data_IF_558889722878
#
_entry.id   IF_558889722878
#
_cell.length_a   1.000
_cell.length_b   1.000
_cell.length_c   1.000
_cell.angle_alpha   90.00
_cell.angle_beta   90.00
_cell.angle_gamma   90.00
#
_symmetry.space_group_name_H-M   'P 1'
#
loop_
_entity.id
_entity.type
_entity.pdbx_description
1 polymer ?
#
# COMPACT_ATOMS: atom_id res chain seq x y z
N UNK A 1 -41.52 -1.22 1.31
CA UNK A 1 -40.57 -0.38 0.89
C UNK A 1 -40.99 0.15 -0.71
N UNK A 2 -41.02 1.39 -0.38
CA UNK A 2 -41.77 2.07 -1.94
C UNK A 2 -40.85 2.06 -3.08
N UNK A 3 -41.52 2.24 -4.35
CA UNK A 3 -40.66 1.91 -4.90
C UNK A 3 -39.02 3.47 -5.70
N UNK A 4 -39.92 4.56 -5.16
CA UNK A 4 -39.18 5.21 -4.96
C UNK A 4 -37.17 5.44 -3.94
N UNK A 5 -38.03 4.82 -2.90
CA UNK A 5 -36.81 4.32 -1.99
C UNK A 5 -35.64 3.43 -2.66
N UNK A 6 -36.21 2.40 -3.61
CA UNK A 6 -35.48 1.66 -4.17
C UNK A 6 -34.58 2.29 -5.13
N UNK A 7 -34.90 3.26 -5.56
CA UNK A 7 -34.55 4.09 -6.44
C UNK A 7 -32.91 4.91 -5.87
N UNK A 8 -33.29 5.42 -4.77
CA UNK A 8 -32.50 6.52 -3.91
C UNK A 8 -31.15 5.52 -3.42
N UNK A 9 -31.03 4.33 -3.33
CA UNK A 9 -30.31 3.32 -2.57
C UNK A 9 -28.92 3.23 -3.32
N UNK A 10 -28.77 3.08 -4.79
CA UNK A 10 -27.80 3.24 -5.41
C UNK A 10 -27.04 4.02 -5.09
N UNK A 11 -27.65 5.90 -4.94
CA UNK A 11 -26.88 7.00 -4.69
C UNK A 11 -26.60 6.60 -3.38
N UNK A 12 -27.02 6.69 -2.33
CA UNK A 12 -26.90 6.67 -0.84
C UNK A 12 -26.03 5.37 -0.31
N UNK A 13 -25.69 4.44 -1.21
CA UNK A 13 -24.91 3.15 -0.68
C UNK A 13 -23.64 3.47 -0.48
N UNK A 14 -22.76 4.42 -1.58
CA UNK A 14 -21.38 4.29 -1.75
C UNK A 14 -21.50 5.56 -0.67
N UNK A 15 -21.70 6.34 0.13
CA UNK A 15 -21.68 7.08 0.76
C UNK A 15 -22.14 6.87 2.29
N UNK A 16 -23.18 5.71 2.72
CA UNK A 16 -22.96 5.21 3.92
C UNK A 16 -21.65 3.99 4.07
N UNK A 17 -21.26 3.55 2.93
CA UNK A 17 -19.86 2.61 3.06
C UNK A 17 -18.60 3.59 3.49
N UNK A 18 -19.13 4.93 3.08
CA UNK A 18 -17.93 5.20 3.17
C UNK A 18 -17.81 6.07 4.80
N UNK A 19 -19.12 6.27 4.51
CA UNK A 19 -19.45 6.68 6.46
C UNK A 19 -18.88 5.41 7.16
N UNK A 20 -19.54 4.35 6.96
CA UNK A 20 -18.80 3.06 7.69
C UNK A 20 -17.34 2.96 8.09
N UNK A 21 -16.59 2.91 6.97
CA UNK A 21 -15.44 2.89 6.48
C UNK A 21 -14.01 3.84 7.49
N UNK A 22 -14.77 5.11 7.59
CA UNK A 22 -14.04 5.94 8.70
C UNK A 22 -14.53 5.68 9.72
N UNK A 23 -15.84 4.87 10.13
CA UNK A 23 -15.81 4.80 11.45
C UNK A 23 -15.25 3.57 12.43
N UNK A 24 -15.16 2.64 11.28
CA UNK A 24 -14.30 1.51 11.37
C UNK A 24 -12.58 1.73 11.47
N UNK A 25 -12.32 2.77 11.02
CA UNK A 25 -10.96 3.17 10.85
C UNK A 25 -10.63 4.35 12.71
N UNK A 26 -11.78 4.72 13.05
CA UNK A 26 -11.72 5.52 14.19
C UNK A 26 -11.73 4.46 15.17
N UNK A 27 -12.00 3.54 15.24
CA UNK A 27 -12.45 2.65 16.26
C UNK A 27 -11.51 1.50 16.15
N UNK A 28 -10.58 1.11 14.95
CA UNK A 28 -9.10 0.70 15.36
C UNK A 28 -8.48 1.41 15.89
N UNK A 29 -8.13 2.23 16.39
CA UNK A 29 -7.10 3.37 16.69
C UNK A 29 -7.33 3.55 18.01
N UNK A 30 -8.93 2.84 18.88
CA UNK A 30 -9.11 3.27 19.93
C UNK A 30 -8.82 1.68 20.42
N UNK A 31 -8.35 0.43 20.06
CA UNK A 31 -8.68 -0.55 20.27
C UNK A 31 -7.06 -1.66 21.11
N UNK A 32 -6.67 -1.81 21.92
CA UNK A 32 -5.54 -2.81 21.84
C UNK A 32 -5.31 -3.65 21.33
N UNK A 33 -4.07 -4.36 20.78
CA UNK A 33 -4.38 -5.09 19.69
C UNK A 33 -4.91 -6.44 20.88
N UNK A 34 -5.85 -7.03 19.71
CA UNK A 34 -6.67 -8.17 20.25
C UNK A 34 -7.20 -8.94 19.14
N UNK A 35 -7.54 -10.14 19.16
CA UNK A 35 -8.48 -11.14 18.27
C UNK A 35 -9.48 -10.14 18.10
N UNK A 36 -10.05 -9.09 18.56
CA UNK A 36 -11.38 -8.19 18.18
C UNK A 36 -11.01 -7.55 17.28
N UNK A 37 -9.60 -6.89 17.40
CA UNK A 37 -9.24 -5.52 16.72
C UNK A 37 -8.96 -6.29 15.35
N UNK A 38 -8.45 -7.38 15.83
CA UNK A 38 -7.89 -8.31 14.18
C UNK A 38 -9.07 -9.44 13.52
N UNK A 39 -10.32 -8.74 13.86
CA UNK A 39 -11.41 -9.34 13.24
C UNK A 39 -12.29 -7.64 13.19
N UNK A 40 -11.92 -6.61 13.29
CA UNK A 40 -12.41 -5.32 13.21
C UNK A 40 -11.08 -4.92 11.99
N UNK A 41 -10.20 -5.20 11.80
CA UNK A 41 -9.56 -5.40 10.55
C UNK A 41 -10.03 -6.37 9.39
N UNK A 42 -10.38 -7.15 9.37
CA UNK A 42 -10.65 -8.04 8.80
C UNK A 42 -12.14 -7.14 8.45
N UNK A 43 -12.89 -6.98 8.95
CA UNK A 43 -14.25 -6.47 8.55
C UNK A 43 -14.19 -5.41 7.81
N UNK A 44 -13.32 -4.36 7.97
CA UNK A 44 -12.90 -2.98 7.73
C UNK A 44 -12.75 -3.31 6.29
N UNK A 45 -11.23 -4.11 5.72
CA UNK A 45 -11.13 -4.78 4.07
C UNK A 45 -12.18 -5.65 3.32
N UNK A 46 -13.39 -5.94 4.48
CA UNK A 46 -14.58 -6.61 3.29
C UNK A 46 -15.28 -5.14 2.98
N UNK A 47 -15.59 -4.33 3.91
CA UNK A 47 -16.00 -3.53 3.42
C UNK A 47 -15.93 -2.17 2.58
N UNK A 48 -13.94 -2.53 2.28
CA UNK A 48 -13.23 -1.36 1.45
C UNK A 48 -13.26 -2.23 0.02
N UNK A 49 -12.93 -3.24 0.00
CA UNK A 49 -13.66 -4.38 -0.89
C UNK A 49 -14.76 -3.94 -1.56
N UNK A 50 -15.78 -3.87 -0.77
CA UNK A 50 -17.52 -3.98 -1.61
C UNK A 50 -17.80 -2.68 -2.10
N UNK A 51 -17.28 -1.55 -1.31
CA UNK A 51 -17.33 -0.40 -1.58
C UNK A 51 -16.43 0.00 -3.08
N UNK A 52 -14.97 -1.01 -3.21
CA UNK A 52 -14.63 -0.48 -4.47
C UNK A 52 -15.20 -1.55 -5.35
N UNK A 53 -15.62 -2.35 -5.40
CA UNK A 53 -16.48 -3.16 -6.26
C UNK A 53 -17.67 -2.18 -6.76
N UNK A 54 -18.30 -1.72 -6.06
CA UNK A 54 -19.32 -0.66 -6.56
C UNK A 54 -18.53 0.44 -7.30
N UNK A 55 -17.44 0.71 -7.16
CA UNK A 55 -17.41 2.32 -7.85
C UNK A 55 -16.62 2.33 -8.69
N UNK A 56 -16.55 0.68 -9.40
CA UNK A 56 -15.47 0.29 -10.62
C UNK A 56 -16.25 -0.37 -11.99
N UNK A 57 -17.42 -0.58 -11.83
CA UNK A 57 -18.16 -1.30 -12.92
C UNK A 57 -17.50 -2.18 -13.38
N UNK A 58 -16.98 -3.12 -12.81
CA UNK A 58 -15.90 -4.17 -13.29
C UNK A 58 -14.35 -4.13 -12.95
N UNK A 59 -14.00 -5.40 -12.80
CA UNK A 59 -12.45 -5.33 -12.65
C UNK A 59 -11.13 -5.10 -14.12
N UNK A 60 -10.31 -4.79 -14.18
CA UNK A 60 -9.71 -4.93 -15.17
C UNK A 60 -9.29 -6.51 -15.55
N UNK A 61 -9.16 -7.18 -14.74
CA UNK A 61 -8.48 -8.91 -15.21
C UNK A 61 -10.24 -9.28 -15.79
N UNK A 62 -11.90 -8.78 -15.47
CA UNK A 62 -12.63 -9.39 -16.34
C UNK A 62 -12.38 -9.48 -17.66
N UNK A 63 -12.44 -7.55 -17.88
CA UNK A 63 -12.20 -7.67 -19.58
C UNK A 63 -10.77 -8.28 -20.20
N UNK A 64 -9.88 -8.60 -19.52
CA UNK A 64 -8.85 -10.10 -20.09
C UNK A 64 -9.22 -11.02 -20.36
N UNK A 65 -10.48 -11.66 -19.48
CA UNK A 65 -10.22 -12.84 -19.37
C UNK A 65 -10.30 -14.04 -18.35
N UNK A 66 -9.33 -13.18 -16.92
CA UNK A 66 -9.01 -13.18 -15.84
C UNK A 66 -9.92 -13.13 -14.66
N UNK A 67 -10.46 -13.76 -14.25
CA UNK A 67 -11.41 -13.71 -13.28
C UNK A 67 -10.52 -13.24 -11.80
N UNK A 68 -10.90 -12.69 -10.56
CA UNK A 68 -10.49 -12.74 -9.20
C UNK A 68 -10.67 -14.38 -8.63
N UNK A 69 -11.46 -14.84 -9.07
CA UNK A 69 -11.55 -16.44 -8.65
C UNK A 69 -10.53 -17.24 -9.10
N UNK A 70 -9.98 -17.12 -10.58
CA UNK A 70 -9.00 -17.64 -10.96
C UNK A 70 -7.73 -17.19 -10.35
N UNK A 71 -7.60 -15.92 -9.93
CA UNK A 71 -6.49 -15.77 -9.24
C UNK A 71 -7.02 -16.18 -7.50
N UNK A 72 -7.39 -16.36 -6.85
CA UNK A 72 -7.76 -17.04 -5.52
C UNK A 72 -7.92 -18.42 -5.61
N UNK A 73 -7.87 -19.06 -6.34
CA UNK A 73 -7.57 -20.21 -6.43
C UNK A 73 -6.11 -20.90 -6.59
N UNK A 74 -5.30 -19.64 -7.40
CA UNK A 74 -4.09 -19.67 -7.77
C UNK A 74 -3.58 -19.76 -6.07
N UNK A 75 -3.82 -18.86 -5.54
CA UNK A 75 -3.75 -18.80 -3.93
C UNK A 75 -3.87 -19.82 -2.70
N UNK A 76 -4.85 -20.27 -3.27
CA UNK A 76 -5.36 -21.55 -1.92
C UNK A 76 -4.04 -22.09 -2.24
N UNK A 77 -3.39 -22.70 -2.96
CA UNK A 77 -2.37 -23.64 -2.32
C UNK A 77 -0.50 -22.92 -2.21
N UNK A 78 -0.95 -21.46 -2.36
CA UNK A 78 0.37 -20.64 -2.27
C UNK A 78 0.64 -20.62 -0.57
N UNK A 79 2.28 -20.84 -0.07
CA UNK A 79 2.64 -20.39 0.99
C UNK A 79 2.27 -18.98 1.55
N UNK A 80 1.73 -19.24 2.54
CA UNK A 80 1.36 -17.88 3.11
C UNK A 80 2.56 -17.61 3.99
N UNK A 81 2.72 -16.45 3.77
CA UNK A 81 3.88 -15.58 4.39
C UNK A 81 3.43 -14.98 5.79
N UNK A 82 3.91 -15.69 6.49
CA UNK A 82 3.83 -15.76 8.25
C UNK A 82 4.84 -15.31 8.75
N UNK A 83 5.00 -14.62 10.11
CA UNK A 83 5.86 -14.61 11.00
C UNK A 83 5.94 -12.90 11.17
N UNK A 84 6.78 -12.78 12.67
CA UNK A 84 6.86 -11.29 13.17
C UNK A 84 7.08 -10.60 12.39
N UNK A 85 8.08 -9.56 12.55
CA UNK A 85 9.01 -8.49 11.85
C UNK A 85 10.33 -8.98 12.88
N UNK A 86 11.26 -8.85 12.16
CA UNK A 86 12.64 -9.33 12.27
C UNK A 86 12.94 -7.71 12.41
N UNK A 87 12.91 -6.86 11.81
CA UNK A 87 13.63 -5.60 11.91
C UNK A 87 12.95 -4.50 12.39
N UNK A 88 13.46 -3.55 12.56
CA UNK A 88 13.48 -2.26 12.78
C UNK A 88 13.53 -0.82 11.62
N UNK A 89 12.43 -0.33 11.23
CA UNK A 89 12.18 0.96 10.30
C UNK A 89 13.63 1.92 10.64
N UNK A 90 13.87 2.50 9.66
CA UNK A 90 15.17 4.05 9.95
C UNK A 90 13.98 4.95 10.65
N UNK A 91 14.07 5.64 11.85
CA UNK A 91 13.60 6.38 12.72
C UNK A 91 13.28 7.88 11.73
N UNK A 92 12.32 8.50 11.76
CA UNK A 92 11.74 9.97 11.06
C UNK A 92 12.92 11.33 11.75
N UNK A 93 12.94 11.72 10.68
CA UNK A 93 14.47 12.61 10.99
C UNK A 93 15.80 12.56 10.24
N UNK A 94 15.37 10.95 9.93
CA UNK A 94 16.48 10.29 9.14
C UNK A 94 16.55 10.59 7.40
N UNK A 95 17.32 11.22 7.17
CA UNK A 95 17.88 11.37 5.30
C UNK A 95 17.80 9.87 5.01
N UNK A 96 16.76 9.88 3.74
CA UNK A 96 16.46 8.85 3.39
C UNK A 96 17.32 8.08 2.47
N UNK A 97 17.93 7.24 2.71
CA UNK A 97 19.09 6.38 1.50
C UNK A 97 19.06 6.64 0.18
N UNK A 98 19.79 7.05 -0.70
CA UNK A 98 19.85 7.17 -2.31
C UNK A 98 19.47 5.88 -2.76
N UNK A 99 18.50 5.55 -3.77
CA UNK A 99 18.37 4.17 -4.73
C UNK A 99 18.20 4.79 -6.29
N UNK A 100 18.90 4.00 -6.59
CA UNK A 100 18.57 3.67 -8.04
C UNK A 100 18.26 2.30 -8.85
N UNK A 101 16.65 2.25 -8.97
CA UNK A 101 16.11 0.73 -9.30
C UNK A 101 15.70 0.85 -10.69
N UNK A 102 15.56 -0.27 -11.37
CA UNK A 102 14.52 -0.58 -12.33
C UNK A 102 12.93 -0.50 -12.09
N UNK A 103 12.55 0.14 -13.14
CA UNK A 103 11.05 -0.17 -13.07
C UNK A 103 10.93 -1.12 -13.84
N UNK A 104 9.33 -1.39 -14.13
CA UNK A 104 8.80 -2.61 -15.11
C UNK A 104 9.40 -2.90 -16.25
N UNK A 105 9.21 -1.00 -16.71
CA UNK A 105 10.29 -0.70 -18.10
C UNK A 105 11.39 -0.71 -17.83
N UNK A 106 12.46 -1.30 -17.65
CA UNK A 106 14.37 -0.97 -16.96
C UNK A 106 13.90 -0.34 -16.89
N UNK A 107 13.45 1.25 -16.93
CA UNK A 107 14.31 2.91 -16.71
C UNK A 107 14.63 2.58 -15.25
N UNK A 108 15.87 3.40 -14.67
CA UNK A 108 16.01 3.40 -13.66
C UNK A 108 15.09 4.70 -13.36
N UNK A 109 14.77 4.56 -12.09
CA UNK A 109 14.16 5.38 -10.85
C UNK A 109 14.70 6.10 -10.10
N UNK A 110 15.34 7.21 -9.23
CA UNK A 110 16.25 7.86 -8.55
C UNK A 110 14.95 8.44 -7.48
N UNK A 111 15.38 7.82 -6.05
CA UNK A 111 15.40 8.74 -4.78
C UNK A 111 14.73 10.03 -5.32
N UNK A 112 15.77 10.68 -5.59
CA UNK A 112 16.34 12.47 -6.06
C UNK A 112 15.28 12.76 -7.53
N UNK A 113 15.12 12.07 -7.97
CA UNK A 113 13.71 12.18 -9.24
C UNK A 113 12.49 12.57 -8.69
N UNK A 114 12.10 12.38 -7.07
CA UNK A 114 10.84 13.18 -6.47
C UNK A 114 11.46 13.81 -5.35
N UNK A 115 12.25 14.53 -5.63
CA UNK A 115 12.83 15.95 -4.64
C UNK A 115 11.97 17.06 -5.33
N UNK A 116 11.69 18.20 -3.80
CA UNK A 116 10.50 18.88 -4.11
C UNK A 116 9.24 18.11 -3.97
N UNK A 117 9.01 16.90 -4.04
CA UNK A 117 7.56 16.11 -3.68
C UNK A 117 7.51 15.15 -2.62
N UNK A 118 6.89 14.85 -1.44
CA UNK A 118 6.59 13.96 -0.82
C UNK A 118 6.60 12.94 -1.79
N UNK A 119 7.02 11.51 -1.14
CA UNK A 119 7.31 10.46 -1.77
C UNK A 119 6.70 9.25 -0.73
N UNK A 120 5.86 8.29 -0.82
CA UNK A 120 5.61 7.20 0.43
C UNK A 120 6.57 5.82 -0.73
N UNK A 121 7.29 5.46 0.08
CA UNK A 121 7.84 4.10 -0.14
C UNK A 121 7.30 2.96 0.45
N UNK A 122 6.76 2.24 -0.19
CA UNK A 122 6.03 1.08 0.23
C UNK A 122 7.15 -0.24 0.02
N UNK A 123 7.73 -0.59 1.03
CA UNK A 123 8.41 -1.68 0.73
C UNK A 123 7.34 -3.18 0.95
N UNK A 124 7.55 -4.38 -0.15
CA UNK A 124 6.45 -5.43 0.41
C UNK A 124 7.73 -6.79 0.04
N UNK A 125 7.07 -7.93 0.37
CA UNK A 125 7.76 -9.18 0.66
C UNK A 125 8.17 -9.63 -0.86
N UNK A 126 7.01 -9.84 -1.38
CA UNK A 126 6.80 -10.68 -2.88
C UNK A 126 5.72 -10.42 -3.57
N UNK A 127 5.88 -10.32 -5.35
CA UNK A 127 4.87 -9.94 -5.56
C UNK A 127 4.02 -11.51 -5.81
N UNK A 128 2.83 -11.19 -6.26
CA UNK A 128 1.73 -12.67 -6.30
C UNK A 128 1.45 -13.07 -4.96
N UNK A 129 2.62 -12.27 -3.94
CA UNK A 129 1.79 -12.98 -2.44
C UNK A 129 0.27 -12.48 -2.18
N UNK A 130 -0.68 -12.72 -1.60
CA UNK A 130 -2.15 -12.75 -1.25
C UNK A 130 -2.15 -11.42 -0.62
N UNK A 131 -1.32 -11.20 0.80
CA UNK A 131 -1.05 -10.19 1.25
C UNK A 131 -0.33 -8.69 1.18
N UNK A 132 0.40 -9.27 -0.09
CA UNK A 132 0.90 -8.20 -1.26
C UNK A 132 -0.01 -7.75 -2.25
N UNK A 133 -0.44 -8.66 -2.51
CA UNK A 133 -1.97 -8.07 -3.82
C UNK A 133 -2.68 -7.32 -3.14
N UNK A 134 -3.43 -7.34 -1.70
CA UNK A 134 -4.12 -6.89 -0.99
C UNK A 134 -3.38 -5.44 -0.69
N UNK A 135 -2.39 -5.37 -0.25
CA UNK A 135 -1.66 -3.90 -0.32
C UNK A 135 -1.68 -3.08 -1.17
N UNK A 136 -0.80 -3.76 -2.56
CA UNK A 136 -0.79 -2.86 -3.52
C UNK A 136 -2.12 -2.47 -4.30
N UNK A 137 -3.17 -3.55 -4.18
CA UNK A 137 -4.23 -2.80 -4.83
C UNK A 137 -4.78 -1.99 -4.26
N UNK A 138 -4.97 -1.82 -2.75
CA UNK A 138 -5.62 -0.90 -1.72
C UNK A 138 -5.13 0.37 -1.95
N UNK A 139 -3.34 0.93 -2.30
CA UNK A 139 -3.01 1.46 -2.41
C UNK A 139 -3.39 1.88 -4.20
N UNK A 140 -3.27 1.15 -5.03
CA UNK A 140 -4.12 1.33 -6.29
C UNK A 140 -5.36 2.31 -6.18
N UNK A 141 -6.46 1.71 -5.46
CA UNK A 141 -7.49 2.28 -5.50
C UNK A 141 -7.92 3.20 -4.65
N UNK A 142 -6.64 3.58 -3.72
CA UNK A 142 -6.25 5.31 -3.27
C UNK A 142 -5.72 6.24 -4.11
N UNK A 143 -5.17 5.88 -4.84
CA UNK A 143 -4.03 6.80 -5.77
C UNK A 143 -4.17 8.37 -5.45
N UNK A 144 -5.93 8.18 -6.21
CA UNK A 144 -6.77 9.33 -5.64
C UNK A 144 -6.13 10.30 -4.89
N UNK A 145 -6.11 9.76 -3.38
CA UNK A 145 -5.60 9.94 -2.24
C UNK A 145 -4.01 10.91 -2.37
N UNK A 146 -3.31 9.73 -2.71
CA UNK A 146 -1.87 10.53 -2.80
C UNK A 146 -1.43 11.89 -3.58
N UNK A 147 -2.53 11.80 -4.63
CA UNK A 147 -2.26 12.52 -5.60
C UNK A 147 -2.93 13.94 -5.20
N UNK A 148 -3.90 13.83 -4.40
CA UNK A 148 -4.68 14.84 -3.53
C UNK A 148 -3.79 15.80 -2.57
N UNK A 149 -3.10 15.03 -2.23
CA UNK A 149 -1.78 15.39 -0.91
C UNK A 149 -0.47 15.65 -1.69
N UNK A 150 -0.62 15.91 -3.28
CA UNK A 150 0.61 16.18 -3.68
C UNK A 150 1.54 14.84 -3.44
N UNK A 151 1.41 14.05 -2.98
CA UNK A 151 2.55 12.83 -3.13
C UNK A 151 2.17 11.99 -3.60
N UNK A 152 3.72 11.56 -4.30
CA UNK A 152 4.10 10.00 -5.50
C UNK A 152 4.04 9.10 -4.04
N UNK A 153 4.02 7.79 -5.01
CA UNK A 153 3.88 5.90 -4.35
C UNK A 153 4.81 5.45 -5.26
N UNK A 154 5.78 4.46 -4.81
CA UNK A 154 6.49 3.79 -5.48
C UNK A 154 6.59 2.27 -4.69
N UNK A 155 6.58 1.23 -4.83
CA UNK A 155 6.28 -0.11 -4.60
C UNK A 155 7.91 -0.33 -4.51
N UNK A 156 8.27 -0.89 -3.62
CA UNK A 156 10.11 -1.64 -3.51
C UNK A 156 9.93 -3.47 -3.22
N UNK A 157 10.23 -4.31 -4.40
CA UNK A 157 10.88 -5.65 -3.74
C UNK A 157 11.75 -6.00 -4.35
N UNK A 158 11.73 -7.06 -4.03
CA UNK A 158 13.10 -8.23 -4.35
C UNK A 158 12.92 -8.95 -5.84
N UNK A 159 11.68 -8.71 -6.42
CA UNK A 159 10.87 -9.39 -7.58
C UNK A 159 11.95 -8.28 -8.66
N UNK A 160 11.94 -9.80 -9.97
CA UNK A 160 12.37 -8.47 -11.29
C UNK A 160 11.29 -7.79 -11.95
N UNK A 161 12.22 -7.24 -12.62
CA UNK A 161 11.30 -5.77 -13.63
C UNK A 161 10.01 -6.92 -14.47
N UNK A 162 10.70 -7.90 -14.70
CA UNK A 162 9.69 -9.10 -15.91
C UNK A 162 8.56 -9.27 -14.79
N UNK A 163 8.60 -9.62 -13.14
CA UNK A 163 7.35 -10.17 -12.66
C UNK A 163 6.72 -9.23 -12.23
N UNK A 164 7.14 -7.78 -12.26
CA UNK A 164 6.60 -6.40 -12.02
C UNK A 164 5.88 -6.23 -12.35
N UNK A 165 6.03 -6.13 -13.91
CA UNK A 165 5.54 -5.98 -14.97
C UNK A 165 4.10 -6.83 -15.46
N UNK A 166 4.24 -7.73 -15.34
CA UNK A 166 3.40 -8.59 -15.61
C UNK A 166 1.80 -8.73 -14.77
N UNK A 167 2.30 -8.52 -12.76
CA UNK A 167 1.55 -8.33 -12.15
C UNK A 167 1.07 -7.08 -12.13
N UNK A 168 1.83 -5.49 -12.03
CA UNK A 168 1.49 -4.39 -12.23
C UNK A 168 0.07 -4.57 -13.78
N UNK A 169 0.39 -5.37 -14.68
CA UNK A 169 -0.77 -5.28 -16.02
C UNK A 169 -1.60 -5.90 -15.59
N UNK A 170 -1.82 -7.44 -14.83
CA UNK A 170 -2.80 -8.16 -14.39
C UNK A 170 -3.69 -7.40 -13.08
N UNK A 171 -3.19 -6.89 -12.59
CA UNK A 171 -3.57 -5.63 -11.31
C UNK A 171 -3.80 -4.53 -11.75
N UNK A 172 -3.57 -3.89 -12.67
CA UNK A 172 -4.16 -2.61 -13.15
C UNK A 172 -3.36 -1.59 -12.00
N UNK A 173 -1.89 -1.83 -11.37
CA UNK A 173 -1.61 -1.00 -10.83
C UNK A 173 -0.74 -0.08 -11.64
N UNK A 174 -1.06 0.90 -11.50
CA UNK A 174 -0.12 2.54 -12.22
C UNK A 174 0.82 3.12 -11.48
N UNK A 175 1.30 3.16 -10.44
CA UNK A 175 2.45 3.00 -9.61
C UNK A 175 3.63 2.76 -9.76
N UNK A 176 4.91 3.01 -9.68
CA UNK A 176 6.01 2.24 -10.30
C UNK A 176 6.15 1.15 -9.22
N UNK A 177 6.63 0.01 -9.66
CA UNK A 177 7.27 -0.94 -8.53
C UNK A 177 8.09 -0.98 -9.72
N UNK A 178 9.64 -0.69 -8.28
CA UNK A 178 11.05 -1.24 -8.52
C UNK A 178 11.58 -2.45 -8.05
N UNK A 179 12.43 -2.75 -8.67
CA UNK A 179 13.30 -4.05 -9.01
C UNK A 179 14.50 -4.05 -7.67
N UNK A 180 14.51 -3.74 -6.67
CA UNK A 180 15.42 -4.42 -5.17
C UNK A 180 16.04 -5.84 -5.78
N UNK A 181 16.32 -6.06 -6.48
CA UNK A 181 16.76 -7.60 -7.17
C UNK A 181 18.13 -7.54 -7.46
N UNK A 182 18.93 -6.79 -7.87
CA UNK A 182 20.78 -7.09 -7.75
C UNK A 182 20.99 -5.59 -7.80
N UNK A 183 21.89 -5.97 -6.69
CA UNK A 183 22.46 -6.93 -5.40
C UNK A 183 20.86 -6.54 -4.91
N UNK A 184 20.10 -8.40 -4.85
CA UNK A 184 19.44 -8.55 -4.34
C UNK A 184 18.96 -7.94 -2.08
N UNK A 185 17.45 -6.91 -2.45
CA UNK A 185 17.76 -6.47 -1.26
C UNK A 185 18.76 -5.74 -0.70
N UNK A 186 19.34 -4.67 -1.43
CA UNK A 186 20.57 -3.79 -0.82
C UNK A 186 19.59 -2.07 -0.78
N UNK A 187 18.93 -1.99 -1.30
CA UNK A 187 18.06 -0.99 -0.81
C UNK A 187 17.23 -1.19 0.14
N UNK A 188 16.44 -2.70 0.79
CA UNK A 188 15.57 -3.07 1.59
C UNK A 188 16.83 -3.26 2.87
N UNK A 189 17.92 -3.40 2.87
CA UNK A 189 19.36 -3.28 3.86
C UNK A 189 19.10 -1.81 4.02
N UNK A 190 19.53 -1.03 3.32
CA UNK A 190 20.12 0.51 3.54
C UNK A 190 18.83 1.17 4.51
N UNK A 191 17.61 0.84 4.44
CA UNK A 191 16.15 1.30 4.86
C UNK A 191 16.43 0.30 6.14
N UNK A 192 17.04 -0.34 6.50
CA UNK A 192 16.77 -1.22 7.79
C UNK A 192 15.41 -2.31 7.93
N UNK A 193 14.99 -2.87 6.61
CA UNK A 193 13.61 -3.99 6.48
C UNK A 193 14.30 -4.81 5.88
N UNK A 194 15.05 -5.04 5.30
CA UNK A 194 15.98 -6.86 4.68
C UNK A 194 15.68 -8.15 5.39
N UNK A 195 15.35 -8.95 5.53
CA UNK A 195 14.83 -9.80 6.24
C UNK A 195 15.70 -11.23 5.51
N UNK A 196 17.15 -11.07 6.20
CA UNK A 196 18.64 -11.73 5.66
C UNK A 196 18.04 -13.56 5.24
N UNK A 197 17.10 -14.17 6.32
CA UNK A 197 16.87 -15.67 6.60
C UNK A 197 15.72 -15.59 5.53
N UNK A 198 14.86 -15.19 5.00
CA UNK A 198 13.90 -15.04 4.18
C UNK A 198 14.31 -14.45 2.44
N UNK A 199 14.74 -13.71 2.40
CA UNK A 199 15.53 -13.14 1.51
C UNK A 199 14.70 -12.70 0.54
N UNK A 200 13.75 -11.53 1.26
CA UNK A 200 12.82 -10.42 0.95
C UNK A 200 12.83 -9.11 2.18
N UNK A 201 12.05 -8.25 1.56
CA UNK A 201 11.61 -7.09 2.69
C UNK A 201 10.34 -7.63 3.62
N UNK A 202 10.70 -6.73 5.11
CA UNK A 202 9.93 -6.44 5.29
C UNK A 202 8.35 -5.61 4.88
N UNK A 203 7.19 -6.03 5.20
CA UNK A 203 6.11 -4.87 4.99
C UNK A 203 5.94 -4.12 5.34
N UNK A 204 7.06 -2.62 5.01
CA UNK A 204 6.89 -1.67 5.66
C UNK A 204 6.88 -0.08 4.66
N UNK A 205 6.50 0.76 5.49
CA UNK A 205 6.50 2.54 4.37
C UNK A 205 6.98 3.36 5.40
N UNK A 206 7.60 4.08 4.65
CA UNK A 206 8.18 5.39 4.68
C UNK A 206 7.70 6.49 3.94
N UNK A 207 7.35 7.54 4.30
CA UNK A 207 6.97 8.71 4.03
C UNK A 207 8.36 9.71 4.16
N UNK A 208 8.48 10.32 2.66
CA UNK A 208 9.99 10.87 2.69
C UNK A 208 9.22 12.24 2.51
N UNK A 209 9.68 13.19 2.91
CA UNK A 209 9.49 14.77 2.47
C UNK A 209 9.91 15.17 1.29
N UNK A 210 9.18 16.03 1.00
CA UNK A 210 10.06 17.65 -0.66
C UNK A 210 11.67 17.03 -0.37
N UNK A 211 12.60 17.57 1.35
CA UNK A 211 13.70 17.42 0.91
C UNK A 211 15.13 16.15 1.22
N UNK A 212 13.83 14.80 1.29
CA UNK A 212 14.85 14.16 1.25
C UNK A 212 14.65 13.06 2.65
N UNK A 213 13.94 14.12 3.73
CA UNK A 213 14.06 13.44 5.11
C UNK A 213 12.82 12.66 5.50
N UNK A 214 12.90 11.41 5.75
CA UNK A 214 11.74 10.52 6.19
C UNK A 214 10.88 11.02 7.51
N UNK A 215 9.72 11.04 7.36
CA UNK A 215 9.08 11.65 8.24
C UNK A 215 8.07 10.54 8.90
N UNK A 216 7.82 9.71 8.66
CA UNK A 216 7.11 8.87 8.90
C UNK A 216 7.82 7.17 8.61
N UNK A 217 7.49 6.16 9.44
CA UNK A 217 7.78 4.95 9.47
C UNK A 217 7.36 4.09 9.56
N UNK A 218 7.04 2.80 9.44
CA UNK A 218 6.26 1.91 10.27
C UNK A 218 6.63 0.51 9.30
N UNK A 219 6.65 -0.45 10.25
CA UNK A 219 6.86 -2.30 9.85
C UNK A 219 5.97 -2.82 10.73
N UNK A 220 4.91 -3.49 9.58
CA UNK A 220 3.78 -4.30 10.19
C UNK A 220 4.58 -4.86 11.13
N UNK A 221 3.82 -5.68 12.05
CA UNK A 221 4.29 -6.16 12.91
C UNK A 221 4.58 -7.89 12.81
N UNK A 222 3.80 -7.86 11.84
CA UNK A 222 3.75 -9.55 11.13
C UNK A 222 3.55 -9.69 9.87
N UNK A 223 3.92 -10.42 8.81
CA UNK A 223 4.17 -10.22 7.45
C UNK A 223 2.59 -10.19 6.20
N UNK A 224 1.69 -10.76 7.28
CA UNK A 224 0.11 -10.84 6.88
C UNK A 224 -0.32 -9.71 7.38
N UNK A 225 -0.17 -8.37 8.42
CA UNK A 225 -0.61 -7.14 7.79
C UNK A 225 -0.65 -6.26 7.03
N UNK A 226 -1.43 -5.98 6.81
CA UNK A 226 -1.48 -4.59 5.60
C UNK A 226 -1.41 -3.12 6.71
N UNK A 227 -0.44 -2.79 6.11
CA UNK A 227 -0.61 -1.43 7.35
C UNK A 227 -1.60 -0.59 7.09
N UNK A 228 -2.09 0.55 8.01
CA UNK A 228 -3.18 1.07 7.71
C UNK A 228 -3.08 2.35 6.92
N UNK A 229 -3.97 2.25 5.82
CA UNK A 229 -3.93 3.78 4.98
C UNK A 229 -3.58 4.80 5.52
N UNK A 230 -4.82 4.82 6.39
CA UNK A 230 -5.07 6.11 7.02
C UNK A 230 -4.47 6.37 7.97
N UNK A 231 -3.28 5.81 8.73
CA UNK A 231 -1.97 6.26 9.36
C UNK A 231 -1.08 7.15 8.50
N UNK A 232 -0.60 6.67 7.41
CA UNK A 232 -0.10 6.82 6.18
C UNK A 232 -0.67 8.40 5.58
N UNK A 233 -1.65 8.47 5.05
CA UNK A 233 -2.59 9.42 4.66
C UNK A 233 -2.44 10.50 6.04
N UNK A 234 -2.46 10.49 7.18
CA UNK A 234 -2.61 11.46 7.90
C UNK A 234 -1.04 12.12 8.12
N UNK A 235 0.02 11.04 8.18
CA UNK A 235 1.35 11.49 7.83
C UNK A 235 1.35 12.11 6.90
N UNK A 236 0.88 12.14 6.02
CA UNK A 236 1.17 13.23 4.73
C UNK A 236 -0.02 14.51 5.12
N UNK A 237 -0.83 14.25 5.50
CA UNK A 237 -1.02 15.37 6.02
C UNK A 237 -0.61 16.09 7.13
N UNK A 238 -0.38 15.60 7.91
CA UNK A 238 0.80 16.38 8.82
C UNK A 238 2.28 17.57 8.26
N UNK A 239 2.31 16.40 6.82
CA UNK A 239 3.37 17.46 6.47
C UNK A 239 3.12 18.47 5.67
N UNK A 240 2.05 18.35 5.19
CA UNK A 240 1.41 19.74 4.52
C UNK A 240 1.15 21.14 5.41
N UNK A 241 0.63 20.47 6.83
CA UNK A 241 0.50 21.72 7.38
C UNK A 241 2.02 21.94 8.04
N UNK A 242 2.79 21.29 8.42
CA UNK A 242 4.19 21.51 8.52
C UNK A 242 4.81 22.89 7.81
N UNK A 243 4.93 22.75 6.22
CA UNK A 243 5.07 23.46 5.09
C UNK A 243 4.19 24.80 5.22
N UNK A 244 2.91 24.80 5.34
CA UNK A 244 2.55 25.53 5.03
C UNK A 244 2.38 27.15 6.35
N UNK A 245 3.06 26.19 7.64
CA UNK A 245 3.33 26.94 9.01
C UNK A 245 4.93 27.64 8.76
N UNK A 246 5.47 26.46 8.30
CA UNK A 246 7.22 27.14 7.81
C UNK A 246 7.12 28.64 6.99
N UNK A 247 6.21 28.51 6.24
CA UNK A 247 5.99 29.77 5.04
C UNK A 247 5.09 31.00 4.92
N UNK A 248 4.36 30.81 5.96
CA UNK A 248 4.07 31.98 6.79
C UNK A 248 4.49 32.76 8.06
#
# INVERSE_FOLDING_TARGET
>A
MNPEERQSLPEQFPRRLHDLEQRFGALQEKLDPSPTTDAISVLHGMVHELWRSLRRGGSPLEERGITLDDIAELYRYAPKMEGPALNSPLPPGTTAPEFALPDASGRLVHLSDYRGTPLVVAFYPLDWSPGCSQQLELYQNEIDEFDRRGAKLVGISVDSVYSHGAWAAVRGISFPLLADFNPKGDVARRYGVYRDADGFSERALYVIDADGVIRYSHVSPELHYVPDIYQLFRALDDLTTEHRQAAA
#
